data_IF_221974882157
#
_entry.id   IF_221974882157
#
_cell.length_a   1.000
_cell.length_b   1.000
_cell.length_c   1.000
_cell.angle_alpha   90.00
_cell.angle_beta   90.00
_cell.angle_gamma   90.00
#
_symmetry.space_group_name_H-M   'P 1'
#
loop_
_entity.id
_entity.type
_entity.pdbx_description
1 polymer ?
#
# COMPACT_ATOMS: atom_id res chain seq x y z
N UNK A 1 -11.85 -24.98 23.71
CA UNK A 1 -10.88 -23.62 23.36
C UNK A 1 -12.12 -22.49 23.37
N UNK A 2 -11.81 -21.52 24.43
CA UNK A 2 -13.23 -20.55 25.00
C UNK A 2 -13.44 -19.39 23.67
N UNK A 3 -14.63 -19.24 22.88
CA UNK A 3 -14.54 -18.80 21.90
C UNK A 3 -14.62 -16.58 22.68
N UNK A 4 -14.19 -15.96 22.99
CA UNK A 4 -13.51 -14.69 23.64
C UNK A 4 -14.90 -14.16 22.76
N UNK A 5 -15.84 -13.34 23.49
CA UNK A 5 -16.48 -12.34 23.06
C UNK A 5 -16.22 -11.33 22.86
N UNK A 6 -16.47 -10.30 22.13
CA UNK A 6 -16.01 -9.03 21.29
C UNK A 6 -17.48 -8.58 22.31
N UNK A 7 -16.54 -7.78 23.58
CA UNK A 7 -17.33 -6.65 23.92
C UNK A 7 -17.83 -5.74 22.93
N UNK A 8 -18.74 -4.87 23.03
CA UNK A 8 -19.04 -3.52 22.22
C UNK A 8 -18.20 -2.38 22.44
N UNK A 9 -17.66 -2.34 23.48
CA UNK A 9 -15.94 -1.72 23.96
C UNK A 9 -14.73 -1.57 22.83
N UNK A 10 -15.14 -2.58 21.78
CA UNK A 10 -13.44 -3.04 21.50
C UNK A 10 -13.52 -2.17 19.87
N UNK A 11 -13.42 -0.87 19.65
CA UNK A 11 -14.08 -0.34 18.33
C UNK A 11 -12.49 -0.71 17.50
N UNK A 12 -11.81 -1.74 17.82
CA UNK A 12 -10.59 -1.49 16.56
C UNK A 12 -9.82 -2.88 16.23
N UNK A 13 -10.66 -3.82 16.70
CA UNK A 13 -10.38 -5.14 16.56
C UNK A 13 -11.09 -6.40 16.17
N UNK A 14 -12.08 -5.84 14.50
CA UNK A 14 -12.69 -6.79 14.30
C UNK A 14 -11.88 -8.02 13.44
N UNK A 15 -10.13 -8.10 13.20
CA UNK A 15 -9.95 -9.50 13.09
C UNK A 15 -8.83 -9.39 13.95
N UNK A 16 -9.13 -11.14 13.69
CA UNK A 16 -8.44 -11.71 15.54
C UNK A 16 -7.21 -11.50 15.61
N UNK A 17 -6.49 -10.87 16.82
CA UNK A 17 -5.16 -10.14 16.89
C UNK A 17 -4.12 -11.22 16.64
N UNK A 18 -4.40 -12.15 15.98
CA UNK A 18 -3.19 -13.57 15.45
C UNK A 18 -2.10 -13.15 14.81
N UNK A 19 -2.09 -11.28 14.50
CA UNK A 19 -1.49 -10.62 13.25
C UNK A 19 -0.74 -9.48 14.43
N UNK A 20 -1.32 -9.31 15.06
CA UNK A 20 -0.72 -7.95 15.61
C UNK A 20 0.03 -8.29 17.37
N UNK A 21 0.28 -9.60 17.77
CA UNK A 21 0.41 -9.70 18.97
C UNK A 21 1.90 -9.98 19.68
N UNK A 22 2.52 -10.18 18.60
CA UNK A 22 4.18 -10.86 18.89
C UNK A 22 5.14 -9.40 18.33
N UNK A 23 4.80 -8.54 17.68
CA UNK A 23 5.66 -7.29 16.97
C UNK A 23 5.61 -5.90 17.31
N UNK A 24 3.62 -6.15 17.50
CA UNK A 24 3.05 -4.51 17.43
C UNK A 24 3.84 -3.41 18.50
N UNK A 25 3.72 -2.36 18.08
CA UNK A 25 4.02 -0.97 19.23
C UNK A 25 3.11 -1.15 19.98
N UNK A 26 3.44 -1.26 21.33
CA UNK A 26 1.86 -0.88 22.56
C UNK A 26 0.86 0.30 21.59
N UNK A 27 -0.22 -0.04 21.91
CA UNK A 27 -1.19 0.92 21.22
C UNK A 27 -1.27 2.37 21.67
N UNK A 28 -0.65 2.67 23.10
CA UNK A 28 -0.77 3.43 23.40
C UNK A 28 1.10 4.70 23.71
N UNK A 29 1.80 3.97 22.19
CA UNK A 29 2.73 4.59 20.94
C UNK A 29 1.89 4.94 20.01
N UNK A 30 0.53 4.98 19.75
CA UNK A 30 -0.04 4.99 18.40
C UNK A 30 -0.74 6.37 18.49
N UNK A 31 -0.41 7.31 18.08
CA UNK A 31 -1.28 9.01 18.08
C UNK A 31 -3.04 8.36 17.94
N UNK A 32 -3.52 9.09 18.53
CA UNK A 32 -5.50 9.23 18.53
C UNK A 32 -5.64 9.43 17.38
N UNK A 33 -5.04 10.77 16.84
CA UNK A 33 -5.44 10.71 15.01
C UNK A 33 -4.96 9.60 13.94
N UNK A 34 -4.05 8.72 14.73
CA UNK A 34 -3.60 7.30 13.31
C UNK A 34 -5.21 6.30 14.04
N UNK A 35 -5.29 6.13 15.47
CA UNK A 35 -6.38 5.33 15.43
C UNK A 35 -7.85 5.96 15.14
N UNK A 36 -7.55 7.24 15.36
CA UNK A 36 -9.53 7.49 14.77
C UNK A 36 -8.92 7.48 13.01
N UNK A 37 -8.01 7.61 12.31
CA UNK A 37 -8.13 6.88 11.01
C UNK A 37 -8.45 5.50 10.64
N UNK A 38 -7.92 4.59 11.59
CA UNK A 38 -8.33 3.52 11.10
C UNK A 38 -9.62 3.02 11.75
N UNK A 39 -10.11 3.51 12.50
CA UNK A 39 -11.40 3.60 12.93
C UNK A 39 -12.40 3.50 11.39
N UNK A 40 -12.18 4.68 11.18
CA UNK A 40 -13.21 4.90 9.80
C UNK A 40 -12.57 3.98 9.14
N UNK A 41 -13.11 3.18 7.96
CA UNK A 41 -13.13 1.71 7.26
C UNK A 41 -14.25 1.93 6.38
N UNK A 42 -14.17 3.48 5.84
CA UNK A 42 -14.93 3.96 5.07
C UNK A 42 -14.34 3.62 3.38
N UNK A 43 -13.30 3.14 2.96
CA UNK A 43 -12.13 3.39 1.67
C UNK A 43 -11.67 1.53 1.66
N UNK A 44 -12.07 0.41 2.96
CA UNK A 44 -11.60 -0.75 3.10
C UNK A 44 -12.72 -1.49 2.01
N UNK A 45 -11.35 -2.32 0.89
CA UNK A 45 -12.12 -2.93 0.09
C UNK A 45 -11.83 -2.47 -1.37
N UNK A 46 -12.21 -3.64 -2.51
CA UNK A 46 -11.99 -2.73 -3.91
C UNK A 46 -13.12 -1.83 -4.61
N UNK A 47 -12.59 -0.26 -5.00
CA UNK A 47 -13.66 0.30 -5.12
C UNK A 47 -14.58 -0.25 -6.83
N UNK A 48 -15.32 0.06 -7.12
CA UNK A 48 -15.49 -0.38 -8.26
C UNK A 48 -15.15 0.33 -9.59
N UNK A 49 -15.29 -0.24 -10.30
CA UNK A 49 -14.21 0.30 -11.65
C UNK A 49 -12.51 0.36 -11.75
N UNK A 50 -12.00 -0.33 -10.16
CA UNK A 50 -10.85 -0.84 -9.86
C UNK A 50 -10.08 -1.14 -11.14
N UNK A 51 -8.92 -0.52 -11.75
CA UNK A 51 -8.52 -0.75 -13.07
C UNK A 51 -6.84 -0.86 -12.71
N UNK A 52 -6.60 -0.60 -11.79
CA UNK A 52 -5.30 -0.69 -11.26
C UNK A 52 -4.64 -1.31 -9.62
N UNK A 53 -3.70 -2.18 -9.40
CA UNK A 53 -3.92 -2.57 -7.96
C UNK A 53 -2.12 -2.57 -7.57
N UNK A 54 -2.02 -3.05 -6.23
CA UNK A 54 -0.54 -3.33 -5.84
C UNK A 54 -0.96 -3.90 -4.52
N UNK A 55 0.21 -5.13 -4.38
CA UNK A 55 0.95 -5.68 -3.24
C UNK A 55 2.37 -5.55 -3.21
N UNK A 56 2.30 -4.93 -1.57
CA UNK A 56 3.60 -4.06 -1.12
C UNK A 56 4.05 -4.43 0.52
N UNK A 57 4.89 -4.88 0.70
CA UNK A 57 5.58 -5.59 1.77
C UNK A 57 4.65 -6.66 2.24
N UNK A 58 5.55 -7.54 3.04
CA UNK A 58 5.36 -9.11 3.48
C UNK A 58 5.55 -8.87 5.29
N UNK A 59 4.42 -9.42 5.61
CA UNK A 59 4.59 -9.93 7.18
C UNK A 59 5.83 -10.95 7.79
N UNK A 60 5.89 -11.63 8.41
CA UNK A 60 6.73 -12.79 8.84
C UNK A 60 5.97 -13.60 8.64
N UNK A 61 4.80 -14.05 8.71
CA UNK A 61 3.96 -14.98 7.97
C UNK A 61 3.66 -15.46 6.63
N UNK A 62 4.34 -14.24 5.82
CA UNK A 62 3.84 -14.47 4.59
C UNK A 62 2.82 -13.87 3.86
N UNK A 63 1.89 -12.81 4.60
CA UNK A 63 0.69 -12.19 4.27
C UNK A 63 1.47 -10.93 3.89
N UNK A 64 0.53 -10.26 2.67
CA UNK A 64 0.78 -9.14 2.91
C UNK A 64 0.50 -8.06 3.45
N UNK A 65 1.51 -6.92 3.80
CA UNK A 65 0.93 -6.04 4.23
C UNK A 65 -0.04 -4.85 4.24
N UNK A 66 0.27 -4.09 2.46
CA UNK A 66 -0.98 -3.42 2.18
C UNK A 66 -1.06 -3.91 0.63
N UNK A 67 -2.27 -3.36 0.62
CA UNK A 67 -2.61 -3.67 -1.25
C UNK A 67 -3.40 -2.14 -1.24
N UNK A 68 -3.04 -1.56 -2.48
CA UNK A 68 -4.29 -0.42 -3.00
C UNK A 68 -4.83 -1.38 -4.35
N UNK A 69 -5.84 -0.75 -4.03
CA UNK A 69 -6.46 -0.45 -5.85
C UNK A 69 -7.12 0.86 -5.92
N UNK A 70 -6.99 1.08 -7.45
CA UNK A 70 -7.14 2.57 -8.02
C UNK A 70 -8.34 2.19 -8.95
N UNK A 71 -9.57 3.19 -9.12
CA UNK A 71 -9.63 3.78 -10.22
C UNK A 71 -9.62 4.61 -11.28
N UNK A 72 -8.16 4.47 -12.30
CA UNK A 72 -7.59 5.52 -13.18
C UNK A 72 -8.41 5.68 -13.85
N UNK A 73 -8.92 7.30 -14.27
CA UNK A 73 -9.30 7.59 -15.63
C UNK A 73 -8.29 7.44 -16.45
N UNK A 74 -8.69 6.74 -17.95
CA UNK A 74 -7.57 6.66 -18.68
C UNK A 74 -7.30 7.85 -19.34
N UNK A 75 -8.56 8.84 -19.07
CA UNK A 75 -8.28 9.99 -20.17
C UNK A 75 -7.41 11.15 -19.96
N UNK A 76 -7.75 11.27 -18.22
CA UNK A 76 -7.35 12.51 -17.88
C UNK A 76 -5.62 11.97 -17.22
N UNK A 77 -5.53 10.23 -16.89
CA UNK A 77 -4.37 9.69 -15.71
C UNK A 77 -4.50 10.17 -14.44
N UNK A 78 -5.42 10.69 -14.00
CA UNK A 78 -6.25 11.04 -12.72
C UNK A 78 -6.23 9.90 -11.70
N UNK A 79 -6.44 10.02 -9.99
CA UNK A 79 -6.89 8.73 -9.46
C UNK A 79 -8.38 9.16 -9.38
N UNK A 80 -8.85 8.35 -9.59
CA UNK A 80 -10.69 8.37 -9.18
C UNK A 80 -10.81 7.59 -7.61
N UNK A 81 -11.82 6.57 -7.27
CA UNK A 81 -11.78 6.40 -6.06
C UNK A 81 -10.68 5.25 -5.47
N UNK A 82 -9.85 4.97 -4.62
CA UNK A 82 -9.46 4.50 -4.35
C UNK A 82 -9.58 3.48 -2.54
N UNK A 83 -9.07 2.39 -3.41
CA UNK A 83 -9.29 1.45 -1.61
C UNK A 83 -8.42 0.54 -1.21
N UNK A 84 -8.52 0.13 -0.18
CA UNK A 84 -7.32 -0.87 0.17
C UNK A 84 -7.90 -1.96 0.99
N UNK A 85 -6.46 -2.81 0.79
CA UNK A 85 -6.41 -4.03 2.00
C UNK A 85 -5.66 -4.12 3.14
N UNK A 86 -5.17 -4.25 4.02
CA UNK A 86 -4.03 -4.72 4.98
C UNK A 86 -4.02 -5.69 5.71
N UNK A 87 -3.10 -6.55 5.65
CA UNK A 87 -3.23 -7.71 7.08
C UNK A 87 -1.65 -6.93 8.24
N UNK A 88 -1.37 -5.58 7.56
CA UNK A 88 0.04 -5.45 8.23
C UNK A 88 -0.75 -4.55 9.89
N UNK A 89 0.62 -4.09 10.64
CA UNK A 89 0.40 -3.50 11.27
C UNK A 89 -0.42 -2.17 11.33
N UNK A 90 -1.27 -1.55 12.84
CA UNK A 90 -2.24 -0.85 12.58
C UNK A 90 -1.30 0.85 12.29
N UNK A 91 -0.09 0.81 12.33
CA UNK A 91 0.29 1.67 11.39
C UNK A 91 0.78 1.57 9.97
N UNK A 92 0.52 0.50 9.13
CA UNK A 92 0.35 0.09 7.92
C UNK A 92 -1.24 0.22 7.39
N UNK A 93 -2.03 -0.06 8.27
CA UNK A 93 -3.13 0.03 7.80
C UNK A 93 -3.25 1.49 8.02
N UNK A 94 -3.42 2.11 9.21
CA UNK A 94 -3.48 3.93 8.78
C UNK A 94 -2.41 4.09 7.44
N UNK A 95 -1.59 4.15 7.08
CA UNK A 95 -0.90 4.41 5.87
C UNK A 95 -1.91 4.18 4.85
N UNK A 96 -2.38 2.90 4.31
CA UNK A 96 -2.90 2.50 3.94
C UNK A 96 -4.84 3.56 3.34
N UNK A 97 -4.95 3.52 4.81
CA UNK A 97 -5.93 4.48 4.75
C UNK A 97 -6.02 6.36 4.33
N UNK A 98 -4.58 6.36 4.99
CA UNK A 98 -4.45 7.68 4.50
C UNK A 98 -4.10 8.38 3.00
N UNK A 99 -3.66 7.25 2.34
CA UNK A 99 -3.09 7.25 0.84
C UNK A 99 -5.10 7.21 0.42
N UNK A 100 -6.13 6.58 0.34
CA UNK A 100 -7.35 6.18 -0.10
C UNK A 100 -7.96 7.54 -0.13
N UNK A 101 -7.76 8.53 1.04
CA UNK A 101 -7.86 10.20 0.98
C UNK A 101 -6.92 11.23 0.09
N UNK A 102 -5.50 10.95 0.34
CA UNK A 102 -4.60 11.42 -0.51
C UNK A 102 -4.75 11.50 -2.10
N UNK A 103 -4.92 9.99 -2.70
CA UNK A 103 -4.69 9.90 -4.00
C UNK A 103 -6.17 10.22 -4.72
N UNK A 104 -7.05 10.35 -4.51
CA UNK A 104 -8.27 10.80 -5.41
C UNK A 104 -8.21 12.31 -5.69
N UNK A 105 -8.21 12.32 -7.22
CA UNK A 105 -8.17 13.57 -8.04
C UNK A 105 -6.85 13.89 -8.10
N UNK A 106 -5.53 13.41 -7.98
CA UNK A 106 -4.63 13.58 -8.19
C UNK A 106 -3.76 12.85 -9.63
N UNK A 107 -2.73 13.37 -10.60
CA UNK A 107 -2.28 13.16 -11.22
C UNK A 107 -1.22 12.35 -10.83
N UNK A 108 -0.61 11.51 -11.86
CA UNK A 108 0.41 10.17 -10.81
C UNK A 108 1.82 11.30 -11.17
N UNK A 109 2.45 12.57 -11.21
CA UNK A 109 3.31 13.02 -10.90
C UNK A 109 2.57 13.74 -9.48
N UNK A 110 1.82 14.22 -9.14
CA UNK A 110 1.38 14.39 -7.47
C UNK A 110 1.61 13.10 -6.95
N UNK A 111 0.68 12.22 -7.36
CA UNK A 111 0.70 11.20 -6.65
C UNK A 111 2.26 10.82 -5.93
N UNK A 112 3.15 10.86 -6.72
CA UNK A 112 4.71 10.74 -6.75
C UNK A 112 5.44 11.85 -6.11
N UNK A 113 4.73 13.39 -5.79
CA UNK A 113 5.40 13.61 -4.57
C UNK A 113 4.71 13.74 -3.98
N UNK A 114 3.91 12.68 -3.44
CA UNK A 114 3.36 12.42 -1.65
C UNK A 114 4.71 12.22 -1.04
N UNK A 115 5.14 12.78 -0.11
CA UNK A 115 6.33 12.36 0.97
C UNK A 115 6.09 11.11 2.09
N UNK A 116 6.63 11.04 2.72
CA UNK A 116 6.91 10.07 3.59
C UNK A 116 6.44 10.92 4.87
N UNK A 117 6.65 12.25 5.02
CA UNK A 117 6.94 13.26 5.80
C UNK A 117 5.01 13.93 6.28
N UNK A 118 4.73 13.61 4.69
CA UNK A 118 3.12 14.16 4.51
C UNK A 118 2.31 13.65 5.40
N UNK A 119 2.73 11.84 4.94
CA UNK A 119 1.71 11.33 5.46
C UNK A 119 1.58 10.69 6.89
N UNK A 120 2.96 10.63 7.13
CA UNK A 120 3.41 10.58 8.97
C UNK A 120 2.76 11.95 9.47
N UNK A 121 2.77 13.58 8.80
CA UNK A 121 1.93 14.45 9.65
C UNK A 121 0.49 14.33 9.71
N UNK A 122 -0.19 13.53 8.74
CA UNK A 122 -1.37 13.02 8.59
C UNK A 122 -1.73 12.50 9.76
N UNK A 123 -0.93 11.18 10.15
CA UNK A 123 -1.56 10.34 11.16
C UNK A 123 -1.16 10.76 12.23
N UNK A 124 -0.47 11.97 12.71
CA UNK A 124 -0.13 12.54 13.77
C UNK A 124 1.12 11.79 14.18
N UNK A 125 2.06 11.10 13.61
CA UNK A 125 3.12 10.35 14.03
C UNK A 125 2.71 8.88 14.07
N UNK A 126 3.67 8.31 13.29
CA UNK A 126 4.04 6.33 13.99
C UNK A 126 4.89 6.49 15.21
N UNK A 127 4.92 5.07 15.34
CA UNK A 127 5.82 4.81 16.26
C UNK A 127 7.08 4.67 15.48
N UNK A 128 8.43 4.83 16.24
CA UNK A 128 9.56 4.43 15.88
C UNK A 128 10.02 3.55 14.52
N UNK A 129 9.40 2.63 15.66
CA UNK A 129 9.94 1.05 15.46
C UNK A 129 8.93 0.46 13.90
N UNK A 130 7.84 1.41 13.80
CA UNK A 130 7.01 1.25 12.77
C UNK A 130 7.68 2.38 10.98
N UNK A 131 8.57 3.17 11.53
CA UNK A 131 8.61 4.04 10.42
C UNK A 131 8.62 3.45 8.85
N UNK A 132 8.80 2.34 8.99
CA UNK A 132 9.15 1.63 7.61
C UNK A 132 8.05 1.52 6.94
N UNK A 133 7.03 1.73 8.08
CA UNK A 133 5.24 1.84 6.74
C UNK A 133 5.01 2.97 6.10
N UNK A 134 5.59 4.07 6.28
CA UNK A 134 5.96 4.88 5.74
C UNK A 134 6.52 4.96 4.40
N UNK A 135 7.68 4.10 3.97
CA UNK A 135 8.29 4.39 3.19
C UNK A 135 7.37 3.37 2.38
N UNK A 136 6.56 2.05 2.84
CA UNK A 136 5.63 0.85 2.54
C UNK A 136 4.56 1.73 1.60
N UNK A 137 3.93 2.90 2.33
CA UNK A 137 3.25 3.90 1.56
C UNK A 137 3.73 4.21 0.13
N UNK A 138 4.81 5.09 0.34
CA UNK A 138 5.17 5.65 -0.86
C UNK A 138 5.49 4.65 -1.92
N UNK A 139 6.31 3.62 -1.55
CA UNK A 139 6.45 2.51 -2.64
C UNK A 139 4.95 1.95 -3.11
N UNK A 140 3.79 1.85 -2.34
CA UNK A 140 2.68 1.18 -2.69
C UNK A 140 2.43 2.29 -3.98
N UNK A 141 2.27 3.98 -3.56
CA UNK A 141 1.88 4.64 -4.69
C UNK A 141 3.05 4.75 -6.25
N UNK A 142 4.15 4.10 -6.17
CA UNK A 142 4.57 3.59 -7.07
C UNK A 142 4.65 2.37 -7.64
N UNK A 143 3.85 1.28 -7.23
CA UNK A 143 4.09 -0.18 -7.31
C UNK A 143 2.38 -0.19 -7.93
N UNK A 144 1.51 1.24 -7.99
CA UNK A 144 -0.22 0.89 -7.78
C UNK A 144 -0.13 2.04 -9.26
N UNK A 145 1.01 3.09 -9.85
CA UNK A 145 1.15 3.26 -10.73
C UNK A 145 1.59 2.61 -11.84
N UNK A 146 2.59 1.70 -11.74
CA UNK A 146 3.13 1.13 -12.58
C UNK A 146 2.41 -0.09 -12.94
N UNK A 147 1.43 -0.83 -12.00
CA UNK A 147 0.76 -1.37 -12.44
C UNK A 147 -0.11 -1.23 -13.71
N UNK A 148 -0.57 0.09 -13.69
CA UNK A 148 -1.85 0.12 -14.14
C UNK A 148 -0.69 0.65 -15.59
N UNK A 149 0.37 1.64 -16.05
CA UNK A 149 1.09 1.86 -16.91
C UNK A 149 1.92 0.47 -17.49
N UNK A 150 2.38 -0.47 -17.15
CA UNK A 150 2.47 -1.66 -17.71
C UNK A 150 1.32 -2.39 -18.12
N UNK A 151 0.11 -2.26 -17.72
CA UNK A 151 -0.76 -3.57 -17.66
C UNK A 151 -2.06 -3.55 -18.60
N UNK A 152 -2.56 -2.19 -18.27
CA UNK A 152 -3.14 -1.73 -19.03
C UNK A 152 -3.06 -0.35 -20.32
N UNK A 153 -1.65 0.24 -19.94
CA UNK A 153 -1.34 1.47 -21.07
C UNK A 153 -0.05 0.48 -21.84
N UNK A 154 0.31 -0.58 -21.37
CA UNK A 154 1.40 -1.38 -22.39
C UNK A 154 3.15 -0.39 -22.30
N UNK A 155 3.27 0.34 -21.33
CA UNK A 155 4.43 1.36 -21.50
C UNK A 155 5.43 0.45 -21.10
N UNK A 156 6.55 0.43 -21.62
CA UNK A 156 7.72 -0.94 -21.72
C UNK A 156 8.49 -0.42 -19.97
N UNK A 157 9.19 -0.96 -19.67
CA UNK A 157 9.92 -1.04 -18.47
C UNK A 157 10.61 0.02 -18.41
N UNK A 158 11.86 0.66 -19.39
CA UNK A 158 12.42 1.34 -19.83
C UNK A 158 11.78 2.73 -19.63
N UNK A 159 10.33 2.98 -19.96
CA UNK A 159 9.73 4.43 -20.15
C UNK A 159 9.14 4.37 -19.09
N UNK A 160 8.80 3.14 -18.29
CA UNK A 160 8.48 3.52 -16.29
C UNK A 160 9.36 4.02 -15.83
N UNK A 161 11.11 3.42 -15.99
CA UNK A 161 11.80 3.80 -15.13
C UNK A 161 12.48 5.30 -15.24
N UNK A 162 11.75 5.92 -16.68
CA UNK A 162 12.19 7.38 -17.27
C UNK A 162 11.05 8.31 -16.00
N UNK A 163 9.74 7.71 -15.73
CA UNK A 163 9.10 8.54 -14.85
C UNK A 163 9.33 8.31 -13.35
N UNK A 164 9.98 7.32 -12.99
CA UNK A 164 10.20 7.37 -11.46
C UNK A 164 11.13 6.01 -11.65
N UNK A 165 12.31 6.86 -10.52
CA UNK A 165 13.60 5.26 -10.50
C UNK A 165 12.57 4.13 -9.54
N UNK A 166 12.98 3.18 -9.88
CA UNK A 166 12.38 1.74 -8.97
C UNK A 166 13.50 0.90 -8.71
N UNK A 167 14.00 1.80 -7.68
CA UNK A 167 15.31 0.03 -7.06
C UNK A 167 14.94 -1.06 -7.24
N UNK A 168 13.82 -1.26 -7.09
CA UNK A 168 12.99 -2.97 -7.01
C UNK A 168 13.89 -3.99 -7.31
N UNK A 169 14.88 -3.89 -8.24
CA UNK A 169 15.81 -4.22 -8.61
C UNK A 169 17.25 -4.88 -8.14
N UNK A 170 16.84 -3.71 -7.10
CA UNK A 170 18.56 -3.54 -6.26
C UNK A 170 18.41 -4.21 -4.66
N UNK A 171 19.31 -4.86 -4.01
CA UNK A 171 19.03 -5.27 -3.18
C UNK A 171 19.03 -4.45 -1.76
N UNK A 172 19.49 -3.05 -1.82
CA UNK A 172 18.95 -1.75 -1.43
C UNK A 172 17.25 -1.44 -1.17
N UNK A 173 16.18 -2.34 -1.97
CA UNK A 173 15.16 -2.17 -1.95
C UNK A 173 14.03 -2.96 -0.89
N UNK A 174 13.70 -2.33 -0.09
CA UNK A 174 13.05 -2.83 1.28
C UNK A 174 11.80 -4.12 0.72
N UNK A 175 11.16 -3.80 -0.36
CA UNK A 175 10.26 -4.48 -1.05
C UNK A 175 10.44 -5.64 -1.20
N UNK A 176 11.97 -6.04 -2.00
CA UNK A 176 12.52 -7.12 -2.75
C UNK A 176 11.77 -8.44 -2.49
N UNK A 177 11.14 -8.49 -1.42
CA UNK A 177 10.91 -9.93 -1.02
C UNK A 177 9.11 -10.17 -1.51
N UNK A 178 8.46 -9.02 -1.28
CA UNK A 178 6.69 -9.21 -1.93
C UNK A 178 6.81 -7.60 -2.39
N UNK A 179 6.50 -7.06 -3.73
CA UNK A 179 6.52 -5.97 -4.73
C UNK A 179 5.75 -6.56 -5.52
N UNK A 180 4.32 -6.64 -6.48
CA UNK A 180 4.03 -6.75 -7.60
C UNK A 180 4.38 -6.12 -8.61
N UNK A 181 5.10 -4.75 -8.67
CA UNK A 181 5.64 -4.21 -9.64
C UNK A 181 7.02 -4.51 -10.00
N UNK A 182 7.54 -5.39 -8.76
CA UNK A 182 9.12 -6.04 -8.85
C UNK A 182 8.74 -7.55 -10.47
N UNK A 183 7.34 -7.68 -9.28
CA UNK A 183 6.64 -9.34 -10.37
C UNK A 183 6.96 -8.98 -11.68
N UNK A 184 5.85 -7.89 -11.75
CA UNK A 184 5.27 -7.35 -13.14
C UNK A 184 6.60 -7.10 -14.23
N UNK A 185 7.86 -6.79 -13.65
CA UNK A 185 9.17 -5.95 -14.42
C UNK A 185 9.56 -7.35 -14.61
N UNK A 186 9.79 -8.07 -13.89
CA UNK A 186 10.60 -9.41 -13.85
C UNK A 186 9.62 -10.68 -14.97
N UNK A 187 8.54 -10.30 -15.29
CA UNK A 187 7.38 -10.66 -16.05
C UNK A 187 7.76 -10.62 -17.53
N UNK A 188 7.76 -9.36 -17.50
CA UNK A 188 8.13 -8.10 -18.68
C UNK A 188 9.27 -8.68 -19.58
N UNK A 189 10.50 -8.69 -18.55
CA UNK A 189 12.13 -9.06 -18.89
C UNK A 189 11.86 -10.55 -19.48
N UNK A 190 11.21 -11.22 -18.62
CA UNK A 190 11.52 -12.62 -19.14
C UNK A 190 10.85 -12.74 -20.50
N UNK A 191 9.35 -12.19 -20.52
CA UNK A 191 8.86 -12.37 -22.17
C UNK A 191 9.82 -11.68 -23.52
N UNK A 192 10.48 -10.67 -23.24
CA UNK A 192 11.44 -10.14 -23.92
C UNK A 192 12.58 -10.92 -24.08
N UNK A 193 12.76 -11.65 -23.25
CA UNK A 193 13.76 -12.62 -23.20
C UNK A 193 13.66 -13.89 -24.44
N UNK A 194 12.38 -13.88 -24.57
CA UNK A 194 11.55 -15.32 -24.77
C UNK A 194 11.25 -16.57 -24.31
N UNK A 195 11.78 -16.07 -22.69
CA UNK A 195 11.79 -17.25 -21.69
C UNK A 195 10.23 -17.42 -21.05
N UNK A 196 9.59 -16.68 -21.44
CA UNK A 196 8.22 -17.31 -21.08
C UNK A 196 7.01 -16.66 -21.85
N UNK A 197 6.18 -17.06 -22.22
CA UNK A 197 5.12 -16.73 -23.51
C UNK A 197 3.73 -15.63 -22.85
#
# INVERSE_FOLDING_TARGET
>A
MAKRKLTEDTPFLRTPDMYQIENDAPITEYSDKLLGIIADTAHGGIPDGANAFCSVGKEKRGTVQMQLFAAIDPETETFGDVGFRSHGCLAAIGCAAVLTDLLPGRTFAEALAITKDEINGILGGVPSAKMYTLILATCAIKAVIGDYLLRVKGVSTDELDALFACTGMSVDCLMTENCSLRDLRVDAYMRACGEIE
#
